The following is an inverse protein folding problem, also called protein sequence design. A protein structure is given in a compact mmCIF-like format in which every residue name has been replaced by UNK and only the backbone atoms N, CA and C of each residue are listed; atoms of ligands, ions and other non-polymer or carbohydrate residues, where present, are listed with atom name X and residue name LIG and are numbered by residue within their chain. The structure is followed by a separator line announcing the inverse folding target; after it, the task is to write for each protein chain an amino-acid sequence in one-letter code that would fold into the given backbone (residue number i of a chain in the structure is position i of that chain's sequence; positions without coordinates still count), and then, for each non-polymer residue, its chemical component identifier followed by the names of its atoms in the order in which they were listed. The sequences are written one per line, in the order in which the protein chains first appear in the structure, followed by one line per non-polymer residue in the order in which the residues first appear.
data_IF_324246954956
#
_entry.id   IF_324246954956
#
_cell.length_a   1.000
_cell.length_b   1.000
_cell.length_c   1.000
_cell.angle_alpha   90.00
_cell.angle_beta   90.00
_cell.angle_gamma   90.00
#
_symmetry.space_group_name_H-M   'P 1'
#
loop_
_entity.id
_entity.type
_entity.pdbx_description
1 polymer ?
#
# COMPACT_ATOMS: atom_id res chain seq x y z
N UNK A 1 13.83 -28.47 1.42
CA UNK A 1 13.21 -27.28 0.85
C UNK A 1 12.11 -26.83 1.51
N UNK A 2 11.78 -25.66 1.45
CA UNK A 2 10.71 -24.86 1.94
C UNK A 2 10.00 -24.14 1.05
N UNK A 3 8.71 -24.25 0.81
CA UNK A 3 7.59 -23.82 -0.63
C UNK A 3 6.27 -23.23 0.28
N UNK A 4 5.86 -21.70 -0.30
CA UNK A 4 5.01 -21.41 0.35
C UNK A 4 4.76 -19.92 -0.90
N UNK A 5 2.80 -20.10 -0.50
CA UNK A 5 2.21 -18.73 -1.45
C UNK A 5 1.77 -17.88 -0.52
N UNK A 6 1.86 -16.78 -1.17
CA UNK A 6 1.02 -15.36 -0.64
C UNK A 6 1.36 -15.48 0.58
N UNK A 7 0.71 -15.36 1.82
CA UNK A 7 0.70 -15.44 2.96
C UNK A 7 1.77 -16.47 3.64
N UNK A 8 1.86 -18.03 3.22
CA UNK A 8 2.23 -19.35 3.17
C UNK A 8 3.71 -18.80 2.41
N UNK A 9 4.06 -17.72 1.80
CA UNK A 9 5.09 -17.78 1.32
C UNK A 9 5.82 -17.10 2.27
N UNK A 10 5.21 -15.58 2.89
CA UNK A 10 5.98 -15.08 4.13
C UNK A 10 6.15 -16.30 5.52
N UNK A 11 5.52 -17.24 5.66
CA UNK A 11 5.36 -18.15 6.66
C UNK A 11 6.60 -18.96 6.45
N UNK A 12 6.95 -19.47 4.83
CA UNK A 12 8.31 -20.11 4.64
C UNK A 12 9.24 -19.42 4.64
N UNK A 13 9.65 -18.40 4.48
CA UNK A 13 10.37 -17.61 4.24
C UNK A 13 10.71 -17.44 6.11
N UNK A 14 10.07 -17.12 6.77
CA UNK A 14 10.12 -16.97 8.54
C UNK A 14 10.39 -17.97 9.33
N UNK A 15 9.96 -19.19 8.73
CA UNK A 15 10.69 -20.61 9.23
C UNK A 15 12.24 -21.22 8.56
N UNK A 16 12.23 -20.55 7.32
CA UNK A 16 13.54 -21.03 6.86
C UNK A 16 14.47 -20.34 7.65
N UNK A 17 14.42 -18.97 7.73
CA UNK A 17 15.19 -18.01 8.69
C UNK A 17 15.43 -18.92 10.19
N UNK A 18 14.25 -19.16 10.92
CA UNK A 18 14.68 -20.25 12.19
C UNK A 18 15.08 -21.29 12.47
N UNK A 19 15.01 -21.90 10.97
CA UNK A 19 15.32 -23.25 10.96
C UNK A 19 16.96 -23.72 10.22
N UNK A 20 17.38 -22.22 9.77
CA UNK A 20 18.80 -22.30 9.08
C UNK A 20 19.67 -23.25 10.19
N UNK A 21 19.82 -22.65 11.39
CA UNK A 21 21.07 -22.30 12.26
C UNK A 21 21.14 -24.14 12.58
N UNK A 22 19.88 -24.82 12.32
CA UNK A 22 20.01 -26.05 12.75
C UNK A 22 19.83 -26.73 11.75
N UNK A 23 19.30 -27.01 10.61
CA UNK A 23 18.99 -27.70 9.26
C UNK A 23 19.41 -26.27 7.85
N UNK A 24 20.27 -26.88 7.59
CA UNK A 24 20.32 -25.77 6.25
C UNK A 24 19.51 -26.48 5.58
N UNK A 25 18.50 -25.13 4.81
CA UNK A 25 17.59 -25.17 4.09
C UNK A 25 17.45 -24.32 2.58
N UNK A 26 16.81 -24.67 2.09
CA UNK A 26 16.42 -23.56 0.76
C UNK A 26 14.92 -23.27 0.88
N UNK A 27 14.46 -22.00 0.23
CA UNK A 27 12.92 -21.57 0.53
C UNK A 27 12.82 -21.12 -0.65
N UNK A 28 11.96 -21.34 -1.19
CA UNK A 28 10.85 -20.80 -2.40
C UNK A 28 10.01 -20.05 -1.75
N UNK A 29 9.42 -18.79 -1.87
CA UNK A 29 8.42 -17.85 -1.60
C UNK A 29 7.94 -17.08 -2.87
N UNK A 30 6.45 -17.88 -3.01
CA UNK A 30 5.95 -17.08 -4.33
C UNK A 30 4.63 -16.22 -3.79
N UNK A 31 5.13 -14.70 -3.95
CA UNK A 31 4.39 -13.88 -3.85
C UNK A 31 4.34 -13.42 -2.38
N UNK A 32 5.11 -13.48 -1.60
CA UNK A 32 4.74 -13.52 -0.22
C UNK A 32 4.34 -11.40 0.31
N UNK A 33 3.70 -11.32 1.12
CA UNK A 33 3.65 -9.99 1.69
C UNK A 33 4.96 -9.17 2.16
N UNK A 34 4.73 -7.89 1.02
CA UNK A 34 6.13 -6.79 0.75
C UNK A 34 6.57 -7.01 2.56
N UNK A 35 6.64 -6.80 3.54
CA UNK A 35 7.13 -6.47 4.76
C UNK A 35 7.15 -7.95 5.53
N UNK A 36 7.09 -8.99 4.96
CA UNK A 36 7.90 -10.00 5.75
C UNK A 36 9.16 -9.64 5.91
N UNK A 37 9.80 -9.69 5.69
CA UNK A 37 11.59 -9.05 5.80
C UNK A 37 11.94 -8.05 6.03
N UNK A 38 12.48 -7.61 6.99
CA UNK A 38 13.37 -6.18 6.93
C UNK A 38 14.56 -6.63 6.30
N UNK A 39 14.68 -5.34 5.46
CA UNK A 39 15.97 -5.15 4.30
C UNK A 39 17.05 -5.74 4.71
N UNK A 40 17.67 -5.64 6.31
CA UNK A 40 18.96 -6.23 6.55
C UNK A 40 18.71 -7.86 6.77
N UNK A 41 17.23 -7.93 7.07
CA UNK A 41 17.32 -9.75 6.79
C UNK A 41 17.06 -10.10 5.82
N UNK A 42 16.45 -9.80 4.46
CA UNK A 42 16.11 -9.81 3.13
C UNK A 42 17.71 -9.91 2.15
N UNK A 43 18.42 -9.20 3.20
CA UNK A 43 19.81 -9.49 2.09
C UNK A 43 20.79 -10.16 2.91
N UNK A 44 21.09 -10.61 4.37
CA UNK A 44 21.54 -11.54 4.76
C UNK A 44 20.97 -13.01 4.40
N UNK A 45 19.66 -13.07 4.04
CA UNK A 45 18.78 -14.37 3.60
C UNK A 45 19.01 -14.46 2.27
N UNK A 46 19.04 -13.61 1.24
CA UNK A 46 19.31 -13.65 -0.26
C UNK A 46 19.88 -15.07 -1.22
N UNK A 47 21.09 -16.10 0.12
CA UNK A 47 21.84 -16.90 -0.46
C UNK A 47 20.56 -18.32 -0.22
N UNK A 48 19.45 -18.30 0.43
CA UNK A 48 18.68 -19.41 0.82
C UNK A 48 17.52 -19.12 0.44
N UNK A 49 16.91 -17.98 0.52
CA UNK A 49 15.44 -17.98 0.00
C UNK A 49 15.33 -16.98 -0.98
N UNK A 50 15.04 -17.46 -2.12
CA UNK A 50 14.49 -16.79 -3.71
C UNK A 50 13.20 -16.27 -3.64
N UNK A 51 12.91 -15.01 -3.89
CA UNK A 51 11.14 -14.62 -3.74
C UNK A 51 11.19 -14.39 -5.25
N UNK A 52 9.56 -15.11 -5.53
CA UNK A 52 9.15 -14.93 -6.68
C UNK A 52 8.20 -14.29 -7.22
N UNK A 53 7.51 -13.04 -7.63
CA UNK A 53 6.67 -12.00 -7.76
C UNK A 53 6.14 -12.49 -9.20
N UNK A 54 5.04 -12.88 -9.70
CA UNK A 54 4.38 -12.62 -10.81
C UNK A 54 3.80 -11.49 -11.33
N UNK A 55 4.51 -11.19 -12.31
CA UNK A 55 3.87 -10.01 -12.83
C UNK A 55 3.95 -8.53 -11.92
N UNK A 56 2.94 -7.67 -12.14
CA UNK A 56 2.51 -6.24 -11.73
C UNK A 56 1.61 -6.79 -10.32
N UNK A 57 1.98 -8.04 -9.36
CA UNK A 57 1.09 -8.22 -8.45
C UNK A 57 1.58 -7.62 -7.11
N UNK A 58 0.27 -7.02 -6.57
CA UNK A 58 0.18 -6.14 -5.51
C UNK A 58 0.50 -6.58 -4.14
N UNK A 59 0.45 -8.03 -3.96
CA UNK A 59 0.65 -8.10 -2.31
C UNK A 59 2.30 -8.23 -2.07
N UNK A 60 3.09 -8.45 -2.66
CA UNK A 60 4.53 -8.24 -2.49
C UNK A 60 4.92 -6.65 -2.51
N UNK A 61 3.81 -5.93 -2.89
CA UNK A 61 4.87 -4.44 -2.83
C UNK A 61 3.46 -3.48 -1.83
N UNK A 62 3.08 -4.27 -1.33
CA UNK A 62 2.12 -4.01 -0.17
C UNK A 62 3.02 -3.49 1.37
N UNK A 63 3.36 -2.69 1.89
CA UNK A 63 4.04 -2.67 3.29
C UNK A 63 2.85 -1.14 3.62
N UNK A 64 3.56 -1.17 5.05
CA UNK A 64 2.62 -0.28 6.01
C UNK A 64 2.72 1.23 5.32
N UNK A 65 4.18 1.50 4.54
CA UNK A 65 4.51 2.57 4.38
C UNK A 65 3.69 2.99 3.33
N UNK A 66 3.92 1.91 1.80
CA UNK A 66 3.39 2.28 0.63
C UNK A 66 1.46 2.00 0.81
N UNK A 67 1.13 1.47 2.22
CA UNK A 67 -0.47 1.57 2.69
C UNK A 67 -0.49 3.05 2.53
N UNK A 68 -0.15 3.47 3.78
CA UNK A 68 -0.16 5.61 4.22
C UNK A 68 -0.05 6.14 2.80
N UNK A 69 1.12 5.91 2.26
CA UNK A 69 0.94 7.03 1.02
C UNK A 69 -0.01 6.70 0.26
N UNK A 70 -0.80 5.50 -0.28
CA UNK A 70 -1.95 5.06 -0.86
C UNK A 70 -3.13 5.95 -0.17
N UNK A 71 -3.14 5.88 1.11
CA UNK A 71 -4.37 6.01 1.95
C UNK A 71 -4.47 7.89 1.59
N UNK A 72 -3.10 8.59 2.03
CA UNK A 72 -2.82 9.89 1.70
C UNK A 72 -3.18 10.59 0.47
N UNK A 73 -3.09 10.00 -0.67
CA UNK A 73 -3.48 10.05 -1.95
C UNK A 73 -4.66 9.86 -2.06
N UNK A 74 -5.46 8.69 -2.00
CA UNK A 74 -7.00 8.73 -1.68
C UNK A 74 -7.81 9.90 -0.94
N UNK A 75 -7.23 9.83 0.04
CA UNK A 75 -7.96 10.93 1.12
C UNK A 75 -7.93 12.54 0.30
N UNK A 76 -6.50 12.87 0.30
CA UNK A 76 -6.49 13.97 -0.70
C UNK A 76 -7.14 14.07 -2.43
N UNK A 77 -7.53 13.10 -2.98
CA UNK A 77 -8.18 13.08 -4.18
C UNK A 77 -9.58 13.27 -3.49
N UNK A 78 -10.43 13.03 -2.75
CA UNK A 78 -11.42 13.11 -1.95
C UNK A 78 -11.69 14.13 -1.42
N UNK A 79 -11.04 14.98 -1.29
CA UNK A 79 -10.79 16.27 -1.23
C UNK A 79 -11.49 17.56 -2.05
N UNK A 80 -10.72 16.76 -3.19
CA UNK A 80 -10.84 17.68 -4.62
C UNK A 80 -12.13 17.62 -5.58
N UNK A 81 -12.42 16.10 -4.84
CA UNK A 81 -13.93 15.91 -5.54
C UNK A 81 -14.82 16.29 -5.33
N UNK A 82 -16.01 17.47 -6.82
CA UNK A 82 -16.84 17.70 -7.03
C UNK A 82 -18.09 17.17 -5.93
N UNK A 83 -17.93 15.61 -6.81
CA UNK A 83 -19.06 14.64 -6.70
C UNK A 83 -19.26 14.38 -5.10
N UNK A 84 -20.59 14.36 -4.67
CA UNK A 84 -21.36 13.33 -3.26
C UNK A 84 -21.40 12.14 -3.75
N UNK A 85 -20.73 11.89 -2.66
CA UNK A 85 -20.70 9.73 -2.86
C UNK A 85 -21.84 8.76 -3.62
N UNK A 86 -23.16 9.39 -3.28
CA UNK A 86 -24.76 9.15 -3.73
C UNK A 86 -24.50 9.05 -5.45
N UNK A 87 -24.19 10.68 -6.27
CA UNK A 87 -23.97 11.21 -6.92
C UNK A 87 -22.61 10.33 -7.61
N UNK A 88 -21.67 9.91 -7.42
CA UNK A 88 -20.60 9.34 -8.02
C UNK A 88 -21.15 8.10 -8.01
N UNK A 89 -21.92 7.27 -7.47
CA UNK A 89 -22.28 6.03 -7.48
C UNK A 89 -23.27 5.64 -8.72
N UNK A 90 -24.30 6.61 -8.67
CA UNK A 90 -25.40 6.42 -9.99
C UNK A 90 -24.67 6.76 -11.08
N UNK A 91 -23.46 7.93 -10.96
CA UNK A 91 -23.00 7.92 -12.28
C UNK A 91 -21.90 7.07 -12.60
N UNK A 92 -21.55 6.17 -11.90
CA UNK A 92 -21.22 5.00 -11.70
C UNK A 92 -21.87 3.82 -12.58
N UNK A 93 -22.74 3.81 -12.16
CA UNK A 93 -23.99 2.65 -12.17
C UNK A 93 -24.44 2.94 -13.91
N UNK A 94 -24.45 4.13 -14.44
CA UNK A 94 -25.35 4.42 -15.70
C UNK A 94 -23.93 5.32 -16.55
N UNK A 95 -22.63 4.55 -16.08
CA UNK A 95 -21.42 4.38 -17.14
C UNK A 95 -21.49 5.47 -17.73
N UNK A 96 -21.61 7.03 -17.21
CA UNK A 96 -21.27 8.30 -17.30
C UNK A 96 -20.48 9.06 -16.47
N UNK A 97 -19.91 8.50 -16.17
CA UNK A 97 -18.58 9.30 -15.32
C UNK A 97 -17.83 9.88 -15.88
N UNK A 98 -17.41 11.03 -15.95
CA UNK A 98 -15.88 11.77 -16.68
C UNK A 98 -15.47 11.98 -15.47
N UNK A 99 -13.85 11.70 -15.42
CA UNK A 99 -13.45 11.73 -14.45
C UNK A 99 -12.55 13.03 -14.41
N UNK A 100 -12.49 13.79 -15.60
CA UNK A 100 -11.84 15.32 -15.43
C UNK A 100 -12.73 16.41 -14.89
N UNK A 101 -14.30 15.83 -14.54
CA UNK A 101 -14.74 16.23 -14.43
C UNK A 101 -15.78 16.63 -12.99
N UNK A 102 -15.20 15.68 -12.23
CA UNK A 102 -14.97 15.07 -10.89
C UNK A 102 -14.64 15.88 -10.11
N UNK A 103 -13.20 16.53 -10.21
CA UNK A 103 -12.39 17.11 -9.43
C UNK A 103 -12.33 18.49 -9.68
N UNK A 104 -11.86 19.34 -8.58
CA UNK A 104 -12.07 20.72 -8.84
C UNK A 104 -10.37 21.00 -9.43
N UNK A 105 -10.56 22.26 -10.26
CA UNK A 105 -9.23 22.61 -10.79
C UNK A 105 -8.35 23.46 -10.00
N UNK A 106 -9.13 24.17 -9.28
CA UNK A 106 -8.18 24.96 -8.12
C UNK A 106 -8.84 24.81 -6.95
N UNK A 107 -8.10 25.06 -5.99
CA UNK A 107 -8.77 25.09 -4.49
C UNK A 107 -9.78 26.02 -4.35
N UNK A 108 -9.35 27.44 -4.91
CA UNK A 108 -10.43 28.73 -4.73
C UNK A 108 -12.01 28.01 -5.14
N UNK A 109 -12.12 26.88 -6.00
CA UNK A 109 -13.20 26.74 -6.53
C UNK A 109 -13.97 25.45 -5.37
N UNK A 110 -13.61 25.51 -4.47
CA UNK A 110 -13.91 24.77 -3.68
C UNK A 110 -14.77 25.41 -2.23
N UNK A 111 -15.57 24.94 -1.71
CA UNK A 111 -16.26 25.54 -0.48
C UNK A 111 -15.34 25.25 0.45
N UNK A 112 -15.72 26.32 1.75
CA UNK A 112 -14.72 26.43 2.86
C UNK A 112 -14.92 25.63 3.96
N UNK A 113 -15.83 24.78 3.55
CA UNK A 113 -16.13 23.03 4.43
C UNK A 113 -14.69 22.39 4.03
N UNK A 114 -15.17 22.50 2.89
CA UNK A 114 -13.77 21.28 1.65
C UNK A 114 -12.23 21.91 2.51
N UNK A 115 -12.42 23.51 2.04
CA UNK A 115 -10.85 23.63 2.71
C UNK A 115 -10.26 23.52 3.80
N UNK A 116 -11.04 23.77 4.52
CA UNK A 116 -10.94 23.16 6.19
C UNK A 116 -10.41 21.86 6.36
N UNK A 117 -11.07 21.01 5.88
CA UNK A 117 -10.95 19.41 5.66
C UNK A 117 -9.81 19.00 5.04
N UNK A 118 -9.61 19.69 4.29
CA UNK A 118 -8.10 19.26 3.48
C UNK A 118 -6.50 20.26 4.45
N UNK A 119 -7.35 21.16 5.28
CA UNK A 119 -6.06 21.64 6.09
C UNK A 119 -5.81 20.72 7.39
N UNK A 120 -7.03 20.69 7.63
CA UNK A 120 -7.06 19.55 8.84
C UNK A 120 -6.21 18.08 8.26
N UNK A 121 -6.42 17.63 7.14
CA UNK A 121 -5.60 16.07 6.73
C UNK A 121 -4.52 16.41 6.19
N UNK A 122 -3.89 17.92 5.82
CA UNK A 122 -2.65 18.05 5.48
C UNK A 122 -1.43 18.26 7.11
N UNK A 123 -2.36 18.98 8.07
CA UNK A 123 -1.72 18.99 9.36
C UNK A 123 -1.13 17.46 10.37
N UNK A 124 -2.56 16.89 9.82
CA UNK A 124 -1.69 15.53 10.38
C UNK A 124 -1.04 14.52 9.85
N UNK A 125 -1.11 14.68 8.57
CA UNK A 125 -0.01 14.02 7.58
C UNK A 125 1.63 14.82 7.94
N UNK A 126 1.59 16.00 8.21
CA UNK A 126 3.19 16.65 8.38
C UNK A 126 3.08 16.13 10.21
N UNK A 127 2.56 15.28 11.23
CA UNK A 127 2.45 15.34 12.59
C UNK A 127 3.05 13.84 12.40
N UNK A 128 2.40 12.96 11.83
CA UNK A 128 2.80 11.65 11.37
C UNK A 128 4.17 11.89 10.49
N UNK A 129 4.90 12.16 9.47
CA UNK A 129 5.71 12.20 9.00
C UNK A 129 6.73 12.65 10.06
N UNK A 130 6.72 13.21 10.86
CA UNK A 130 7.68 13.92 12.52
C UNK A 130 7.86 12.44 13.11
N UNK A 131 7.45 11.59 13.05
CA UNK A 131 7.40 10.82 14.37
C UNK A 131 8.54 9.39 14.07
N UNK A 132 8.93 9.14 12.47
CA UNK A 132 9.46 7.95 12.17
C UNK A 132 10.73 8.80 12.00
N UNK A 133 11.75 9.56 12.35
CA UNK A 133 12.80 10.20 12.49
C UNK A 133 13.56 10.06 13.99
#
# INVERSE_FOLDING_TARGET
MIVGHSLGGGAAALMSLFLQHQYPNTCCAFDPPGETLSPGLRDRSSHFITTTVFGHDIFPRVSSYTYSILQDNIVGSLCYCKLSKYRFFYLLAMNKLKVKSMFYSREEEMSDEKKDALRKWMLNVESEGCSET
#
